data_IF_485603858203
#
_entry.id   IF_485603858203
#
_cell.length_a   1.000
_cell.length_b   1.000
_cell.length_c   1.000
_cell.angle_alpha   90.00
_cell.angle_beta   90.00
_cell.angle_gamma   90.00
#
_symmetry.space_group_name_H-M   'P 1'
#
loop_
_entity.id
_entity.type
_entity.pdbx_description
1 polymer ?
#
# COMPACT_ATOMS: atom_id res chain seq x y z
N UNK A 1 15.81 9.97 8.22
CA UNK A 1 14.26 9.33 8.40
C UNK A 1 13.45 9.73 6.98
N UNK A 2 13.41 8.81 6.42
CA UNK A 2 12.28 7.95 5.46
C UNK A 2 11.36 7.56 6.62
N UNK A 3 9.60 8.18 6.10
CA UNK A 3 9.00 7.86 6.87
C UNK A 3 8.41 5.73 6.65
N UNK A 4 7.76 5.42 7.43
CA UNK A 4 7.60 3.71 7.34
C UNK A 4 6.56 3.98 6.34
N UNK A 5 6.77 3.41 5.18
CA UNK A 5 5.61 2.56 4.58
C UNK A 5 4.32 2.09 5.27
N UNK A 6 3.00 2.89 5.03
CA UNK A 6 1.75 2.32 5.80
C UNK A 6 1.26 1.16 4.97
N UNK A 7 0.67 0.19 5.24
CA UNK A 7 -0.47 -1.08 5.32
C UNK A 7 -1.61 -0.38 3.91
N UNK A 8 -1.66 -0.45 2.81
CA UNK A 8 -3.04 0.35 2.34
C UNK A 8 -4.26 -0.59 2.58
N UNK A 9 -3.93 -2.00 2.64
CA UNK A 9 -5.05 -2.73 2.77
C UNK A 9 -5.81 -2.23 4.55
N UNK A 10 -6.83 -1.86 4.17
CA UNK A 10 -7.57 -1.13 5.43
C UNK A 10 -8.94 -1.91 5.79
N UNK A 11 -9.43 -2.21 6.57
CA UNK A 11 -10.85 -3.35 6.51
C UNK A 11 -12.19 -2.32 6.57
N UNK A 12 -12.39 -1.29 6.57
CA UNK A 12 -13.24 0.08 6.83
C UNK A 12 -13.54 0.29 5.34
N UNK A 13 -12.58 0.55 4.59
CA UNK A 13 -12.30 1.28 3.43
C UNK A 13 -11.34 0.87 2.11
N UNK A 14 -11.77 0.72 1.00
CA UNK A 14 -10.52 0.38 0.03
C UNK A 14 -9.95 1.49 -0.11
N UNK A 15 -8.35 1.29 -0.33
CA UNK A 15 -7.10 2.15 -0.51
C UNK A 15 -8.02 3.02 -1.58
N UNK A 16 -8.17 4.38 -1.31
CA UNK A 16 -7.61 5.84 -2.87
C UNK A 16 -6.49 5.47 -3.26
N UNK A 17 -6.78 6.37 -4.51
CA UNK A 17 -5.59 6.32 -5.72
C UNK A 17 -4.78 6.97 -5.05
N UNK A 18 -5.09 8.06 -4.22
CA UNK A 18 -4.15 9.28 -3.50
C UNK A 18 -3.31 8.77 -2.48
N UNK A 19 -3.76 7.43 -1.79
CA UNK A 19 -3.13 7.04 -0.58
C UNK A 19 -2.21 5.55 -1.28
N UNK A 20 -2.58 5.26 -2.29
CA UNK A 20 -1.93 4.30 -3.48
C UNK A 20 -0.24 4.85 -4.09
N UNK A 21 -0.94 6.40 -4.39
CA UNK A 21 0.72 7.29 -5.11
C UNK A 21 1.62 7.85 -4.43
N UNK A 22 0.78 8.20 -2.54
CA UNK A 22 1.52 8.47 -1.72
C UNK A 22 2.33 7.35 -0.85
N UNK A 23 2.00 5.92 -0.95
CA UNK A 23 2.59 4.70 -0.70
C UNK A 23 3.67 4.83 -1.41
N UNK A 24 3.67 4.70 -3.01
CA UNK A 24 4.25 4.48 -3.92
C UNK A 24 5.54 5.71 -4.05
N UNK A 25 5.18 6.55 -3.60
CA UNK A 25 6.51 8.19 -3.34
C UNK A 25 7.35 7.24 -2.25
N UNK A 26 6.62 7.05 -0.94
CA UNK A 26 7.54 6.86 0.00
C UNK A 26 8.42 5.43 -0.17
N UNK A 27 7.67 4.63 -0.95
CA UNK A 27 8.57 3.28 -1.48
C UNK A 27 9.96 3.67 -2.33
N UNK A 28 9.81 4.08 -3.36
CA UNK A 28 10.67 5.41 -4.21
C UNK A 28 11.66 5.91 -3.64
N UNK A 29 11.23 6.54 -2.27
CA UNK A 29 12.27 7.19 -1.83
C UNK A 29 13.04 6.60 -0.58
N UNK A 30 12.36 5.22 -0.15
CA UNK A 30 13.15 4.39 1.08
C UNK A 30 14.42 3.44 0.14
N UNK A 31 14.15 3.18 -1.26
CA UNK A 31 14.74 2.09 -2.44
C UNK A 31 15.57 3.09 -2.73
N UNK A 32 15.58 4.26 -2.85
CA UNK A 32 16.48 5.33 -3.82
C UNK A 32 17.65 5.55 -2.13
N UNK A 33 17.36 5.89 -1.28
CA UNK A 33 17.83 6.84 -0.24
C UNK A 33 17.55 7.93 -0.54
N UNK A 34 16.99 8.58 -1.16
CA UNK A 34 16.43 9.73 -1.65
C UNK A 34 15.66 10.29 -0.32
N UNK A 35 15.59 11.39 0.22
CA UNK A 35 14.49 12.20 0.86
C UNK A 35 13.77 12.97 -0.02
N UNK A 36 14.66 13.63 -1.06
CA UNK A 36 14.05 14.55 -2.13
C UNK A 36 14.71 14.48 -3.13
N UNK A 37 14.64 14.32 -4.27
CA UNK A 37 14.55 14.01 -5.59
C UNK A 37 16.04 15.71 -6.06
N UNK A 38 16.96 15.09 -6.58
CA UNK A 38 17.13 16.86 -7.82
C UNK A 38 16.45 16.98 -8.51
N UNK A 39 16.82 18.12 -9.19
CA UNK A 39 16.12 18.53 -10.42
C UNK A 39 16.68 17.70 -11.74
N UNK A 40 17.33 17.02 -11.74
CA UNK A 40 17.83 16.21 -12.27
C UNK A 40 17.17 14.85 -12.26
N UNK A 41 17.05 14.75 -10.79
CA UNK A 41 16.44 12.91 -10.95
C UNK A 41 15.26 12.96 -10.92
N UNK A 42 14.45 14.25 -10.79
CA UNK A 42 12.34 14.15 -10.75
C UNK A 42 11.58 13.15 -11.50
N UNK A 43 12.82 13.40 -13.31
CA UNK A 43 11.98 12.62 -14.24
C UNK A 43 11.92 11.36 -14.00
N UNK A 44 12.98 10.85 -13.35
CA UNK A 44 13.15 9.50 -13.00
C UNK A 44 12.37 8.98 -11.88
N UNK A 45 12.36 9.72 -10.73
CA UNK A 45 11.31 9.41 -9.99
C UNK A 45 9.95 9.53 -9.81
N UNK A 46 9.69 10.43 -10.73
CA UNK A 46 8.39 10.54 -11.09
C UNK A 46 7.71 9.30 -11.99
N UNK A 47 8.59 8.92 -13.12
CA UNK A 47 8.14 7.78 -13.65
C UNK A 47 8.30 6.42 -12.91
N UNK A 48 9.21 6.72 -11.56
CA UNK A 48 9.28 5.45 -11.06
C UNK A 48 8.16 5.47 -10.17
N UNK A 49 7.33 6.21 -9.23
CA UNK A 49 6.52 6.63 -8.68
C UNK A 49 5.27 6.34 -9.46
N UNK A 50 5.17 6.50 -10.44
CA UNK A 50 3.82 6.38 -11.58
C UNK A 50 3.83 4.80 -11.78
N UNK A 51 4.67 4.06 -12.30
CA UNK A 51 5.03 2.66 -12.25
C UNK A 51 4.27 2.07 -11.19
N UNK A 52 4.84 2.02 -9.65
CA UNK A 52 4.61 1.46 -8.18
C UNK A 52 3.09 1.75 -8.09
N UNK A 53 2.88 2.86 -8.34
CA UNK A 53 1.34 3.60 -7.85
C UNK A 53 0.33 2.89 -8.85
N UNK A 54 0.74 2.24 -10.21
CA UNK A 54 -0.10 1.34 -11.15
C UNK A 54 0.09 -0.03 -10.59
N UNK A 55 1.29 -0.77 -10.39
CA UNK A 55 1.43 -1.76 -10.01
C UNK A 55 0.67 -2.22 -8.51
N UNK A 56 0.65 -1.24 -8.12
CA UNK A 56 -0.05 -1.44 -6.35
C UNK A 56 -1.48 -1.32 -6.68
N UNK A 57 -2.12 -0.61 -7.44
CA UNK A 57 -3.16 -0.32 -8.10
C UNK A 57 -3.94 -2.06 -8.47
N UNK A 58 -3.18 -2.10 -9.43
CA UNK A 58 -3.56 -3.55 -9.90
C UNK A 58 -3.47 -4.88 -9.11
N UNK A 59 -2.83 -4.47 -7.88
CA UNK A 59 -2.37 -5.79 -6.90
C UNK A 59 -3.55 -5.24 -6.24
N UNK A 60 -3.91 -4.24 -5.54
CA UNK A 60 -4.92 -4.17 -4.51
C UNK A 60 -6.49 -4.54 -5.47
N UNK A 61 -6.19 -4.40 -6.91
CA UNK A 61 -8.06 -4.67 -7.53
C UNK A 61 -7.69 -6.23 -7.97
N UNK A 62 -6.90 -6.45 -7.70
CA UNK A 62 -6.84 -8.26 -8.29
C UNK A 62 -6.52 -9.47 -6.78
N UNK A 63 -6.07 -8.73 -5.83
CA UNK A 63 -6.25 -9.24 -4.34
C UNK A 63 -7.71 -9.50 -3.98
N UNK A 64 -8.58 -10.52 -3.60
CA UNK A 64 -9.55 -11.11 -3.26
C UNK A 64 -9.88 -10.04 -1.98
N UNK A 65 -10.29 -9.62 -0.91
CA UNK A 65 -10.69 -9.02 0.00
C UNK A 65 -10.69 -10.81 0.97
N UNK A 66 -9.83 -10.54 1.43
CA UNK A 66 -9.41 -12.39 2.46
C UNK A 66 -10.63 -12.26 3.03
N UNK A 67 -11.57 -13.37 3.02
CA UNK A 67 -12.63 -13.72 3.40
C UNK A 67 -12.76 -12.90 4.71
N UNK A 68 -13.70 -12.58 4.72
CA UNK A 68 -13.98 -11.86 6.25
C UNK A 68 -14.29 -13.37 6.86
N UNK A 69 -14.32 -13.36 8.41
CA UNK A 69 -14.30 -14.55 9.41
C UNK A 69 -16.05 -14.88 9.08
N UNK A 70 -16.35 -14.99 8.21
CA UNK A 70 -17.72 -15.11 8.11
C UNK A 70 -18.41 -16.53 8.16
N UNK A 71 -17.53 -17.74 8.42
CA UNK A 71 -17.88 -18.95 8.49
C UNK A 71 -17.08 -19.54 9.92
N UNK A 72 -16.79 -18.19 10.70
CA UNK A 72 -16.09 -18.79 12.46
C UNK A 72 -17.34 -18.33 12.94
N UNK A 73 -18.32 -19.36 13.38
CA UNK A 73 -18.89 -20.14 14.85
C UNK A 73 -17.90 -20.11 15.59
N UNK A 74 -18.04 -19.45 16.73
CA UNK A 74 -16.84 -20.49 17.99
C UNK A 74 -18.08 -21.05 18.51
N UNK A 75 -17.82 -22.21 18.43
CA UNK A 75 -18.59 -23.35 19.40
C UNK A 75 -18.72 -23.31 20.78
N UNK A 76 -20.36 -22.88 21.30
CA UNK A 76 -19.93 -22.52 22.31
C UNK A 76 -19.70 -23.21 23.89
N UNK A 77 -18.67 -24.00 23.66
CA UNK A 77 -18.13 -24.34 24.95
C UNK A 77 -16.79 -24.17 25.22
N UNK A 78 -16.50 -23.67 24.55
CA UNK A 78 -14.57 -22.45 25.31
C UNK A 78 -15.29 -21.46 27.13
N UNK A 79 -16.54 -21.24 27.20
CA UNK A 79 -16.75 -20.86 28.63
C UNK A 79 -16.82 -21.93 29.64
N UNK A 80 -15.98 -23.09 30.22
CA UNK A 80 -16.28 -23.37 31.11
C UNK A 80 -15.07 -23.76 31.80
#
# INVERSE_FOLDING_TARGET
MCRSIKPLRKMDHPATDLEIREAALQYVRKVSGFRKPSQVNTLAFDKAVQRVAEATRVLIESIQPGHALSDYVPEPESYR
#
